data_IF_117048552310
#
_entry.id   IF_117048552310
#
_cell.length_a   1.000
_cell.length_b   1.000
_cell.length_c   1.000
_cell.angle_alpha   90.00
_cell.angle_beta   90.00
_cell.angle_gamma   90.00
#
_symmetry.space_group_name_H-M   'P 1'
#
loop_
_entity.id
_entity.type
_entity.pdbx_description
1 polymer ?
#
# COMPACT_ATOMS: atom_id res chain seq x y z
N UNK A 1 61.85 -35.74 23.16
CA UNK A 1 61.89 -33.80 22.33
C UNK A 1 61.16 -33.56 21.83
N UNK A 2 60.74 -32.51 22.18
CA UNK A 2 59.18 -32.05 21.65
C UNK A 2 59.53 -30.93 20.26
N UNK A 3 58.69 -31.55 19.03
CA UNK A 3 59.02 -31.27 17.90
C UNK A 3 58.07 -29.72 17.61
N UNK A 4 58.42 -28.57 17.41
CA UNK A 4 57.85 -27.51 17.40
C UNK A 4 57.27 -27.60 16.27
N UNK A 5 56.06 -27.03 16.28
CA UNK A 5 55.52 -27.27 14.49
C UNK A 5 55.54 -25.70 14.26
N UNK A 6 55.91 -25.43 13.20
CA UNK A 6 55.94 -23.73 12.53
C UNK A 6 54.41 -23.50 12.14
N UNK A 7 54.14 -22.05 12.49
CA UNK A 7 52.77 -21.87 12.75
C UNK A 7 53.15 -21.00 11.69
N UNK A 8 52.32 -21.63 10.29
CA UNK A 8 52.29 -20.61 8.88
C UNK A 8 51.60 -19.49 8.88
N UNK A 9 51.82 -18.63 9.81
CA UNK A 9 50.99 -17.14 9.64
C UNK A 9 50.48 -16.84 8.35
N UNK A 10 49.52 -16.67 8.17
CA UNK A 10 48.77 -16.08 7.12
C UNK A 10 48.77 -14.67 7.57
N UNK A 11 49.46 -13.81 7.06
CA UNK A 11 49.74 -12.28 6.78
C UNK A 11 47.96 -11.75 6.26
N UNK A 12 47.94 -10.99 7.30
CA UNK A 12 46.71 -10.05 6.67
C UNK A 12 46.94 -9.35 5.81
N UNK A 13 46.12 -9.62 4.61
CA UNK A 13 46.67 -8.62 3.25
C UNK A 13 46.41 -7.19 3.70
N UNK A 14 47.51 -6.70 3.73
CA UNK A 14 47.90 -4.95 4.07
C UNK A 14 46.82 -4.12 3.31
N UNK A 15 46.01 -3.89 3.31
CA UNK A 15 45.49 -3.13 2.66
C UNK A 15 45.77 -1.49 3.71
N UNK A 16 46.75 -0.92 2.36
CA UNK A 16 47.02 0.33 2.72
C UNK A 16 45.86 1.20 2.86
N UNK A 17 46.69 2.35 3.99
CA UNK A 17 45.91 3.40 4.34
C UNK A 17 45.03 3.94 3.13
N UNK A 18 45.73 3.96 1.85
CA UNK A 18 45.47 4.76 0.62
C UNK A 18 43.84 3.94 0.17
N UNK A 19 43.91 2.79 0.48
CA UNK A 19 42.97 1.94 -0.25
C UNK A 19 41.59 2.39 0.38
N UNK A 20 41.68 2.45 1.83
CA UNK A 20 41.08 2.92 2.96
C UNK A 20 39.94 4.20 2.83
N UNK A 21 41.21 4.78 1.84
CA UNK A 21 40.87 6.61 1.59
C UNK A 21 40.13 6.62 0.01
N UNK A 22 39.93 5.63 -0.53
CA UNK A 22 39.25 5.34 -1.95
C UNK A 22 37.94 6.15 -1.97
N UNK A 23 37.68 7.10 -2.50
CA UNK A 23 36.08 7.32 -2.01
C UNK A 23 35.43 5.67 -2.94
N UNK A 24 34.67 5.29 -1.77
CA UNK A 24 33.63 4.45 -2.63
C UNK A 24 33.02 5.53 -3.27
N UNK A 25 32.38 4.27 -4.09
CA UNK A 25 31.01 4.48 -5.05
C UNK A 25 29.58 5.28 -4.30
N UNK A 26 29.37 6.22 -4.31
CA UNK A 26 27.91 6.77 -3.44
C UNK A 26 26.94 6.09 -4.55
N UNK A 27 26.49 5.16 -3.54
CA UNK A 27 25.44 4.49 -3.84
C UNK A 27 24.11 5.49 -3.63
N UNK A 28 23.43 6.43 -4.90
CA UNK A 28 22.35 7.46 -3.58
C UNK A 28 21.61 6.89 -2.72
N UNK A 29 20.96 7.26 -1.96
CA UNK A 29 19.88 6.44 -0.86
C UNK A 29 18.76 6.57 -1.79
N UNK A 30 18.21 5.00 -2.19
CA UNK A 30 17.13 4.84 -3.27
C UNK A 30 15.92 5.93 -2.23
N UNK A 31 15.20 6.69 -3.34
CA UNK A 31 14.31 7.85 -2.47
C UNK A 31 12.88 6.74 -2.43
N UNK A 32 12.43 6.56 -1.12
CA UNK A 32 11.48 5.88 -0.71
C UNK A 32 10.15 6.95 -1.58
N UNK A 33 10.01 6.23 -2.47
CA UNK A 33 8.07 6.75 -2.84
C UNK A 33 6.90 6.43 -2.28
N UNK A 34 7.30 7.24 -1.61
CA UNK A 34 5.76 7.60 -0.77
C UNK A 34 4.34 7.49 -1.72
N UNK A 35 4.44 6.86 -1.84
CA UNK A 35 2.97 6.26 -2.88
C UNK A 35 2.15 6.55 -1.66
N UNK A 36 1.86 7.57 -0.93
CA UNK A 36 0.50 7.77 -0.18
C UNK A 36 -0.42 7.96 -0.76
N UNK A 37 -1.37 7.15 -1.75
CA UNK A 37 -2.95 7.27 -2.08
C UNK A 37 -3.42 8.44 -1.58
N UNK A 38 -3.96 9.28 -1.88
CA UNK A 38 -4.42 10.53 -1.05
C UNK A 38 -5.77 10.23 -0.28
N UNK A 39 -5.49 9.94 0.78
CA UNK A 39 -6.51 9.82 2.61
C UNK A 39 -8.31 9.38 1.90
N UNK A 40 -8.34 10.54 0.91
CA UNK A 40 -9.76 11.12 0.47
C UNK A 40 -10.30 10.52 -0.35
N UNK A 41 -9.37 9.47 -1.25
CA UNK A 41 -9.94 8.25 -1.78
C UNK A 41 -10.60 7.23 -1.08
N UNK A 42 -9.83 6.72 0.07
CA UNK A 42 -10.59 5.39 0.71
C UNK A 42 -11.81 6.40 1.46
N UNK A 43 -12.08 7.15 1.88
CA UNK A 43 -12.82 8.60 2.46
C UNK A 43 -14.27 8.16 1.72
N UNK A 44 -13.78 8.34 -0.06
CA UNK A 44 -15.09 8.43 -0.84
C UNK A 44 -15.49 6.96 -1.22
N UNK A 45 -14.26 6.26 -1.01
CA UNK A 45 -14.90 4.95 -1.06
C UNK A 45 -15.77 4.41 -0.10
N UNK A 46 -15.34 4.64 1.25
CA UNK A 46 -16.29 3.90 2.18
C UNK A 46 -17.82 4.80 2.30
N UNK A 47 -17.85 5.98 1.88
CA UNK A 47 -19.12 6.90 2.17
C UNK A 47 -19.98 6.23 0.86
N UNK A 48 -19.12 6.25 -0.82
CA UNK A 48 -20.32 5.71 -1.25
C UNK A 48 -21.33 4.36 -1.44
N UNK A 49 -20.33 3.74 -0.36
CA UNK A 49 -20.40 2.25 -0.03
C UNK A 49 -21.54 2.20 0.70
N UNK A 50 -21.44 2.92 2.32
CA UNK A 50 -22.45 2.93 2.94
C UNK A 50 -23.61 3.11 2.60
N UNK A 51 -23.18 4.88 1.73
CA UNK A 51 -24.40 5.00 0.96
C UNK A 51 -25.20 4.30 0.40
N UNK A 52 -24.35 3.74 -0.04
CA UNK A 52 -25.23 2.66 -1.31
C UNK A 52 -25.85 1.35 -0.59
N UNK A 53 -25.22 1.21 0.54
CA UNK A 53 -26.13 0.43 1.26
C UNK A 53 -27.59 0.87 1.81
N UNK A 54 -26.84 1.77 2.50
CA UNK A 54 -28.65 2.46 3.10
C UNK A 54 -29.20 2.66 2.02
N UNK A 55 -29.02 3.47 1.04
CA UNK A 55 -30.28 3.46 -0.22
C UNK A 55 -30.81 2.30 -0.64
N UNK A 56 -30.32 0.83 -0.50
CA UNK A 56 -30.76 -0.16 -0.61
C UNK A 56 -31.51 -0.47 0.79
N UNK A 57 -31.15 -0.62 1.80
CA UNK A 57 -31.73 -0.97 2.88
C UNK A 57 -33.41 0.02 3.05
N UNK A 58 -32.69 1.18 2.57
CA UNK A 58 -34.34 2.16 2.84
C UNK A 58 -34.89 1.92 2.18
N UNK A 59 -34.84 1.25 0.93
CA UNK A 59 -35.58 1.19 -0.19
C UNK A 59 -36.36 -0.34 0.27
N UNK A 60 -35.83 -1.23 0.90
CA UNK A 60 -36.47 -2.55 0.67
C UNK A 60 -37.26 -2.12 2.37
N UNK A 61 -36.37 -1.38 3.49
CA UNK A 61 -37.46 -1.23 4.91
C UNK A 61 -38.75 -0.16 4.11
N UNK A 62 -38.64 -0.31 2.82
CA UNK A 62 -40.33 1.16 2.72
C UNK A 62 -40.19 2.34 3.49
N UNK A 63 -38.70 2.69 3.89
CA UNK A 63 -38.71 4.00 4.95
C UNK A 63 -38.21 5.21 3.03
N UNK A 64 -38.43 5.14 2.36
CA UNK A 64 -38.12 6.05 1.57
C UNK A 64 -40.08 6.42 0.66
N UNK A 65 -40.08 7.75 0.68
CA UNK A 65 -41.75 7.90 -0.03
C UNK A 65 -41.30 7.56 -1.13
N UNK A 66 -42.86 6.49 -1.22
CA UNK A 66 -42.72 5.46 -2.42
C UNK A 66 -43.85 3.92 -2.28
N UNK A 67 -43.79 3.81 -0.64
CA UNK A 67 -44.49 3.07 -0.35
C UNK A 67 -44.60 1.33 -0.66
N UNK A 68 -43.40 0.76 -1.63
CA UNK A 68 -43.28 -0.15 -2.53
C UNK A 68 -41.58 -0.06 -2.44
N UNK A 69 -41.25 -1.48 -2.50
CA UNK A 69 -39.73 -1.51 -3.57
C UNK A 69 -39.64 -0.62 -4.82
N UNK A 70 -38.88 0.40 -5.66
CA UNK A 70 -38.81 0.75 -6.49
C UNK A 70 -37.52 0.27 -7.54
N UNK A 71 -37.60 0.10 -8.42
CA UNK A 71 -36.50 -0.64 -8.92
C UNK A 71 -35.61 0.73 -9.59
N UNK A 72 -35.98 1.93 -9.24
CA UNK A 72 -35.25 3.28 -9.56
C UNK A 72 -34.15 3.28 -8.17
N UNK A 73 -34.50 2.92 -7.27
CA UNK A 73 -33.48 3.04 -6.07
C UNK A 73 -32.59 1.98 -5.81
N UNK A 74 -32.85 0.78 -6.40
CA UNK A 74 -32.25 -0.51 -6.92
C UNK A 74 -30.84 0.21 -8.21
N UNK A 75 -31.63 0.66 -9.09
CA UNK A 75 -30.62 0.73 -9.78
C UNK A 75 -29.31 1.99 -9.42
N UNK A 76 -30.13 3.28 -8.79
CA UNK A 76 -28.91 3.82 -7.67
C UNK A 76 -28.55 3.35 -6.90
N UNK A 77 -29.28 2.03 -6.01
CA UNK A 77 -28.19 1.75 -5.13
C UNK A 77 -27.03 0.76 -5.74
N UNK A 78 -26.85 0.26 -6.76
CA UNK A 78 -26.24 -0.65 -7.52
C UNK A 78 -25.39 0.25 -8.22
N UNK A 79 -25.75 1.24 -8.53
CA UNK A 79 -24.53 2.56 -8.75
C UNK A 79 -23.66 2.73 -8.42
N UNK A 80 -24.40 3.23 -6.88
CA UNK A 80 -23.22 3.95 -6.04
C UNK A 80 -22.36 2.88 -5.74
N UNK A 81 -22.81 1.30 -5.51
CA UNK A 81 -21.77 0.08 -4.79
C UNK A 81 -20.78 0.00 -6.54
N UNK A 82 -21.11 -0.13 -7.38
CA UNK A 82 -20.12 0.33 -8.60
C UNK A 82 -19.27 1.42 -8.99
N UNK A 83 -19.64 2.51 -8.60
CA UNK A 83 -18.82 3.40 -8.53
C UNK A 83 -18.10 3.38 -7.23
N UNK A 84 -18.31 2.96 -6.16
CA UNK A 84 -17.46 3.11 -4.88
C UNK A 84 -16.92 1.66 -5.39
N UNK A 85 -16.39 1.06 -6.06
CA UNK A 85 -15.47 -0.49 -6.39
C UNK A 85 -14.43 0.22 -7.67
N UNK A 86 -14.90 1.23 -7.91
CA UNK A 86 -14.13 1.68 -9.62
C UNK A 86 -13.31 2.44 -8.67
N UNK A 87 -13.76 3.59 -7.74
CA UNK A 87 -12.47 4.30 -6.54
C UNK A 87 -11.38 3.55 -6.07
N UNK A 88 -11.74 2.09 -5.73
CA UNK A 88 -11.04 0.88 -5.09
C UNK A 88 -9.97 1.26 -5.93
N UNK A 89 -9.95 0.87 -6.91
CA UNK A 89 -9.24 0.38 -8.02
C UNK A 89 -8.06 1.46 -8.29
N UNK A 90 -8.94 2.89 -7.55
CA UNK A 90 -7.86 3.65 -8.27
C UNK A 90 -6.95 3.99 -6.56
N UNK A 91 -7.12 3.31 -5.39
CA UNK A 91 -5.95 3.05 -4.66
C UNK A 91 -4.73 2.17 -5.32
N UNK A 92 -3.77 3.21 -5.23
CA UNK A 92 -2.53 2.57 -5.90
C UNK A 92 -1.29 3.37 -4.84
#
# INVERSE_FOLDING_TARGET
>A
MRRKKSSRAKTPIGVSKAQLNAPGRYTPPKAKSRHKSPPWVSASMFTCLLVGFAVILGNYLSLLPGGQAQNSYLFLGLGLIIVGFGLSTRLR
#
